data_IF_848985867622
#
_entry.id   IF_848985867622
#
_cell.length_a   1.000
_cell.length_b   1.000
_cell.length_c   1.000
_cell.angle_alpha   90.00
_cell.angle_beta   90.00
_cell.angle_gamma   90.00
#
_symmetry.space_group_name_H-M   'P 1'
#
loop_
_entity.id
_entity.type
_entity.pdbx_description
1 polymer ?
#
# COMPACT_ATOMS: atom_id res chain seq x y z
N UNK A 1 -4.05 20.96 10.14
CA UNK A 1 -3.09 21.65 9.13
C UNK A 1 -2.25 20.30 9.19
N UNK A 2 -1.74 20.22 7.96
CA UNK A 2 -0.24 20.50 7.76
C UNK A 2 0.97 19.80 8.11
N UNK A 3 0.29 18.33 8.40
CA UNK A 3 1.44 17.55 9.45
C UNK A 3 2.13 16.79 8.03
N UNK A 4 1.59 16.62 7.32
CA UNK A 4 2.30 15.50 5.85
C UNK A 4 3.14 16.48 4.93
N UNK A 5 3.08 17.90 4.64
CA UNK A 5 3.75 18.60 4.03
C UNK A 5 5.02 18.79 4.31
N UNK A 6 4.99 18.87 5.55
CA UNK A 6 6.68 19.12 6.13
C UNK A 6 7.43 17.39 6.24
N UNK A 7 6.50 16.41 6.20
CA UNK A 7 7.11 15.12 5.74
C UNK A 7 7.21 14.85 4.45
N UNK A 8 6.16 15.00 3.44
CA UNK A 8 7.28 14.87 2.17
C UNK A 8 7.83 15.96 2.01
N UNK A 9 8.28 17.13 2.16
CA UNK A 9 9.27 17.86 2.15
C UNK A 9 10.30 17.18 2.68
N UNK A 10 10.54 16.30 3.65
CA UNK A 10 11.51 15.59 4.24
C UNK A 10 11.97 14.53 3.73
N UNK A 11 10.92 13.75 3.01
CA UNK A 11 11.22 12.63 2.71
C UNK A 11 11.90 13.00 1.01
N UNK A 12 11.25 13.81 0.37
CA UNK A 12 11.85 14.87 -1.22
C UNK A 12 12.61 15.00 -0.79
N UNK A 13 13.45 15.59 -0.34
CA UNK A 13 14.30 16.68 0.45
C UNK A 13 15.70 15.95 0.28
N UNK A 14 15.92 14.78 1.26
CA UNK A 14 16.49 13.62 2.04
C UNK A 14 16.88 12.69 0.57
N UNK A 15 15.97 12.71 -0.17
CA UNK A 15 16.24 11.72 -1.92
C UNK A 15 16.96 12.76 -2.50
N UNK A 16 17.13 13.92 -2.85
CA UNK A 16 17.70 14.99 -3.54
C UNK A 16 19.07 14.95 -3.00
N UNK A 17 19.01 15.38 -1.64
CA UNK A 17 19.78 15.85 -0.85
C UNK A 17 21.08 14.46 -1.30
N UNK A 18 20.35 13.18 -0.58
CA UNK A 18 21.54 12.21 -0.68
C UNK A 18 21.48 11.33 -2.13
N UNK A 19 21.23 11.58 -3.49
CA UNK A 19 21.18 11.24 -4.19
C UNK A 19 21.50 12.51 -5.51
N UNK A 20 22.66 13.30 -5.44
CA UNK A 20 22.97 14.58 -5.91
C UNK A 20 23.46 13.97 -7.81
N UNK A 21 23.49 12.72 -7.83
CA UNK A 21 23.96 12.21 -9.13
C UNK A 21 22.97 11.62 -10.36
N UNK A 22 21.90 11.10 -9.45
CA UNK A 22 20.71 10.35 -10.28
C UNK A 22 19.73 12.02 -10.69
N UNK A 23 18.96 11.43 -11.44
CA UNK A 23 18.59 12.36 -12.41
C UNK A 23 17.07 11.44 -12.06
N UNK A 24 16.54 12.57 -10.79
CA UNK A 24 15.26 12.26 -10.53
C UNK A 24 14.03 12.61 -10.23
N UNK A 25 13.00 12.18 -11.11
CA UNK A 25 11.49 12.68 -11.38
C UNK A 25 10.67 12.26 -10.24
N UNK A 26 10.07 13.36 -8.99
CA UNK A 26 9.52 12.91 -8.13
C UNK A 26 8.09 13.40 -8.82
N UNK A 27 6.65 12.07 -8.85
CA UNK A 27 5.47 12.23 -8.55
C UNK A 27 4.96 11.88 -7.43
N UNK A 28 4.06 13.09 -7.25
CA UNK A 28 3.23 13.37 -5.88
C UNK A 28 1.55 13.16 -6.30
N UNK A 29 0.92 11.95 -5.80
CA UNK A 29 -0.22 11.45 -6.04
C UNK A 29 -1.23 12.15 -4.75
N UNK A 30 -1.86 13.14 -5.25
CA UNK A 30 -2.79 13.93 -3.76
C UNK A 30 -4.22 14.66 -3.93
N UNK A 31 -4.60 14.40 -3.03
CA UNK A 31 -6.27 15.73 -2.65
C UNK A 31 -5.44 16.89 -2.89
N UNK A 32 -5.50 17.38 -4.39
CA UNK A 32 -5.44 18.73 -4.73
C UNK A 32 -6.38 20.09 -3.64
N UNK A 33 -7.56 19.67 -3.65
CA UNK A 33 -8.36 20.48 -3.31
C UNK A 33 -8.07 20.97 -1.54
N UNK A 34 -7.73 19.72 -0.94
CA UNK A 34 -6.78 19.68 0.75
C UNK A 34 -5.65 20.90 0.70
N UNK A 35 -4.93 19.82 -0.54
CA UNK A 35 -3.68 20.78 -0.34
C UNK A 35 -3.55 22.47 -0.38
N UNK A 36 -4.59 22.82 -1.24
CA UNK A 36 -5.06 24.25 -1.99
C UNK A 36 -4.69 25.64 -0.48
N UNK A 37 -3.67 25.93 -0.64
CA UNK A 37 -3.57 27.32 0.55
C UNK A 37 -3.26 28.60 -0.34
N UNK A 38 -4.94 28.99 -0.24
CA UNK A 38 -5.12 30.31 -0.84
C UNK A 38 -5.22 29.66 -2.45
N UNK A 39 -4.42 31.09 -3.21
CA UNK A 39 -3.73 31.10 -4.80
C UNK A 39 -2.32 30.55 -4.83
N UNK A 40 -1.88 29.75 -3.98
CA UNK A 40 -0.39 28.93 -4.24
C UNK A 40 -0.58 27.01 -4.28
N UNK A 41 -0.35 26.94 -5.47
CA UNK A 41 -0.83 25.73 -5.55
C UNK A 41 0.26 24.82 -4.49
N UNK A 42 0.06 23.04 -4.31
CA UNK A 42 1.16 22.71 -3.91
C UNK A 42 3.05 22.37 -4.69
N UNK A 43 2.78 22.40 -5.88
CA UNK A 43 3.73 21.94 -6.78
C UNK A 43 4.55 23.32 -6.14
N UNK A 44 4.11 24.77 -6.49
CA UNK A 44 4.65 26.02 -6.21
C UNK A 44 5.36 25.89 -4.67
N UNK A 45 5.01 25.54 -3.75
CA UNK A 45 5.41 25.37 -2.21
C UNK A 45 6.10 24.21 -2.46
N UNK A 46 6.30 22.86 -2.98
CA UNK A 46 7.50 22.01 -2.88
C UNK A 46 8.39 22.48 -3.74
N UNK A 47 8.09 23.35 -4.87
CA UNK A 47 9.67 23.64 -5.25
C UNK A 47 9.87 24.87 -4.81
N UNK A 48 9.57 25.63 -3.94
CA UNK A 48 9.98 26.80 -3.21
C UNK A 48 10.69 26.04 -2.13
N UNK A 49 10.43 25.38 -1.33
CA UNK A 49 10.60 24.25 -0.29
C UNK A 49 12.02 23.55 -0.56
N UNK A 50 12.58 22.90 -1.63
CA UNK A 50 13.07 22.05 -1.95
C UNK A 50 14.13 22.70 -2.61
N UNK A 51 13.88 23.54 -3.88
CA UNK A 51 14.82 23.99 -4.73
C UNK A 51 15.42 23.06 -5.54
N UNK A 52 15.03 22.10 -6.21
CA UNK A 52 15.27 21.04 -7.27
C UNK A 52 16.38 21.53 -8.07
N UNK A 53 17.63 20.92 -8.23
CA UNK A 53 18.43 20.72 -9.16
C UNK A 53 18.19 20.44 -10.88
N UNK A 54 17.48 21.43 -11.64
CA UNK A 54 17.21 20.97 -12.82
C UNK A 54 17.80 20.99 -14.15
N UNK A 55 18.50 20.39 -14.79
CA UNK A 55 17.32 19.19 -15.39
C UNK A 55 17.14 17.97 -14.58
N UNK A 56 18.14 17.81 -13.38
CA UNK A 56 18.34 16.64 -12.76
C UNK A 56 17.49 16.10 -11.71
N UNK A 57 16.36 17.32 -11.18
CA UNK A 57 15.84 16.98 -9.57
C UNK A 57 14.19 17.15 -10.75
N UNK A 58 13.59 17.20 -10.72
CA UNK A 58 11.94 17.63 -11.34
C UNK A 58 10.73 17.03 -10.27
N UNK A 59 10.09 17.88 -9.91
CA UNK A 59 8.69 17.32 -8.90
C UNK A 59 7.19 17.71 -10.18
N UNK A 60 6.57 16.45 -10.27
CA UNK A 60 5.28 16.55 -10.59
C UNK A 60 4.30 16.24 -9.69
N UNK A 61 2.90 17.05 -9.84
CA UNK A 61 1.92 16.65 -8.84
C UNK A 61 0.53 16.01 -9.97
N UNK A 62 -0.36 15.27 -9.13
CA UNK A 62 -1.35 15.10 -9.73
C UNK A 62 -2.61 14.90 -8.92
N UNK A 63 -3.62 15.10 -9.38
CA UNK A 63 -4.54 14.86 -8.24
C UNK A 63 -5.42 13.94 -8.20
N UNK A 64 -5.63 12.93 -7.31
CA UNK A 64 -6.57 11.46 -7.47
C UNK A 64 -7.50 11.21 -8.64
N UNK A 65 -8.55 12.99 -8.54
CA UNK A 65 -9.00 12.56 -9.67
C UNK A 65 -8.79 13.11 -10.98
N UNK A 66 -7.45 12.89 -11.44
CA UNK A 66 -6.95 13.64 -12.60
C UNK A 66 -6.69 11.98 -12.71
N UNK A 67 -5.82 11.38 -11.77
CA UNK A 67 -5.46 10.18 -11.62
C UNK A 67 -6.56 8.64 -11.89
N UNK A 68 -7.84 9.00 -11.41
CA UNK A 68 -9.27 8.61 -11.48
C UNK A 68 -9.43 8.59 -12.89
N UNK A 69 -9.73 9.77 -13.59
CA UNK A 69 -10.09 9.56 -15.00
C UNK A 69 -9.20 9.32 -16.00
N UNK A 70 -8.40 9.45 -15.95
CA UNK A 70 -6.83 8.69 -16.93
C UNK A 70 -7.44 7.58 -16.45
N UNK A 71 -7.50 6.42 -15.57
CA UNK A 71 -7.76 5.09 -15.57
C UNK A 71 -8.77 4.79 -16.34
N UNK A 72 -10.25 5.86 -15.61
CA UNK A 72 -11.54 5.72 -16.60
C UNK A 72 -11.31 5.48 -18.14
N UNK A 73 -10.66 6.62 -18.51
CA UNK A 73 -10.53 7.18 -19.72
C UNK A 73 -9.73 5.89 -20.84
N UNK A 74 -8.95 5.09 -19.62
CA UNK A 74 -8.48 3.62 -20.53
C UNK A 74 -9.24 2.61 -20.46
N UNK A 75 -10.65 2.04 -19.64
CA UNK A 75 -11.13 1.15 -19.32
C UNK A 75 -11.01 0.68 -18.23
N UNK A 76 -10.38 1.18 -17.32
CA UNK A 76 -10.28 0.78 -16.10
C UNK A 76 -11.07 1.24 -15.18
N UNK A 77 -11.76 0.55 -14.51
CA UNK A 77 -12.37 0.96 -13.60
C UNK A 77 -11.80 0.64 -12.18
N UNK A 78 -11.28 1.63 -11.15
CA UNK A 78 -10.39 1.16 -10.11
C UNK A 78 -11.46 0.72 -8.95
N UNK A 79 -11.06 0.33 -7.86
CA UNK A 79 -11.66 -0.46 -7.03
C UNK A 79 -12.65 0.39 -5.87
N UNK A 80 -12.30 1.84 -6.09
CA UNK A 80 -12.84 2.17 -5.39
C UNK A 80 -14.17 3.18 -5.95
N UNK A 81 -14.13 3.36 -7.43
CA UNK A 81 -15.13 3.09 -7.84
C UNK A 81 -16.43 2.26 -8.14
N UNK A 82 -16.27 1.75 -7.59
CA UNK A 82 -17.07 0.27 -7.68
C UNK A 82 -18.33 0.56 -6.79
N UNK A 83 -19.29 -0.16 -7.38
CA UNK A 83 -20.74 0.23 -6.55
C UNK A 83 -20.42 -0.48 -5.38
N UNK A 84 -20.64 0.06 -4.05
CA UNK A 84 -20.77 -0.47 -2.98
C UNK A 84 -19.43 -0.24 -2.52
N UNK A 85 -17.90 0.41 -3.33
CA UNK A 85 -16.59 0.60 -2.08
C UNK A 85 -17.12 2.01 -1.33
N UNK A 86 -17.17 1.69 -0.36
CA UNK A 86 -16.64 3.46 0.60
C UNK A 86 -17.40 4.51 -0.04
N UNK A 87 -19.34 4.05 0.32
CA UNK A 87 -19.82 5.14 0.87
C UNK A 87 -19.77 5.57 1.93
N UNK A 88 -19.56 7.15 2.34
CA UNK A 88 -19.78 7.77 3.57
C UNK A 88 -18.30 7.77 3.97
N UNK A 89 -17.84 9.29 4.62
CA UNK A 89 -18.49 10.43 5.04
C UNK A 89 -16.86 11.51 5.24
N UNK A 90 -17.44 12.47 4.70
CA UNK A 90 -16.22 13.51 4.77
C UNK A 90 -15.52 13.37 6.28
N UNK A 91 -15.19 12.60 7.40
CA UNK A 91 -14.74 12.74 8.33
C UNK A 91 -13.52 11.01 8.80
N UNK A 92 -12.55 10.88 8.54
CA UNK A 92 -11.57 9.78 8.41
C UNK A 92 -12.04 8.74 9.70
N UNK A 93 -12.38 9.95 10.64
CA UNK A 93 -12.27 9.82 11.68
C UNK A 93 -13.66 9.10 12.67
N UNK A 94 -14.35 9.04 12.13
CA UNK A 94 -16.03 8.70 12.54
C UNK A 94 -16.89 7.72 11.72
N UNK A 95 -16.39 7.56 10.57
CA UNK A 95 -17.35 6.35 9.96
C UNK A 95 -16.22 5.34 9.69
N UNK A 96 -16.15 4.35 11.19
CA UNK A 96 -15.13 2.77 11.17
C UNK A 96 -15.75 2.21 10.28
N UNK A 97 -17.07 2.06 9.60
CA UNK A 97 -17.41 0.75 8.96
C UNK A 97 -17.95 1.07 7.52
N UNK A 98 -17.03 1.36 6.27
CA UNK A 98 -16.90 1.50 5.07
C UNK A 98 -18.13 0.42 4.82
N UNK A 99 -19.23 0.15 4.04
CA UNK A 99 -19.94 -0.54 3.30
C UNK A 99 -18.60 -0.73 2.06
N UNK A 100 -17.60 -1.77 2.46
CA UNK A 100 -16.36 -1.71 1.61
C UNK A 100 -16.21 -3.25 1.10
N UNK A 101 -15.36 -3.31 -0.02
CA UNK A 101 -14.91 -4.30 -0.71
C UNK A 101 -14.11 -5.23 0.28
N UNK A 102 -13.70 -4.57 1.77
CA UNK A 102 -12.51 -5.07 2.79
C UNK A 102 -13.83 -5.18 3.74
N UNK A 103 -13.32 -5.72 4.84
CA UNK A 103 -14.46 -5.35 5.58
C UNK A 103 -13.06 -5.20 7.33
N UNK A 104 -13.07 -3.99 7.40
CA UNK A 104 -12.20 -3.77 8.50
C UNK A 104 -12.33 -4.54 9.72
N UNK A 105 -11.48 -5.39 10.27
CA UNK A 105 -11.99 -6.25 11.49
C UNK A 105 -11.77 -4.79 12.61
N UNK A 106 -12.55 -5.38 13.71
CA UNK A 106 -12.86 -4.46 14.76
C UNK A 106 -11.93 -3.51 15.70
N UNK A 107 -10.56 -4.30 14.99
CA UNK A 107 -9.45 -3.71 15.76
C UNK A 107 -8.69 -2.58 14.41
N UNK A 108 -9.48 -3.01 13.40
CA UNK A 108 -8.92 -2.03 12.10
C UNK A 108 -9.15 -0.71 12.21
N UNK A 109 -8.99 0.32 13.26
CA UNK A 109 -10.14 1.62 13.09
C UNK A 109 -9.07 2.56 11.94
N UNK A 110 -8.63 2.11 11.19
CA UNK A 110 -7.86 2.97 10.22
C UNK A 110 -8.37 2.49 8.95
N UNK A 111 -8.58 3.83 8.75
CA UNK A 111 -9.74 3.94 7.16
C UNK A 111 -8.90 4.13 5.95
N UNK A 112 -7.81 4.18 6.33
CA UNK A 112 -6.32 5.05 5.45
C UNK A 112 -6.28 3.45 4.90
N UNK A 113 -6.23 2.23 5.13
CA UNK A 113 -6.04 0.91 4.25
C UNK A 113 -7.53 1.06 3.00
N UNK A 114 -8.65 1.53 2.76
CA UNK A 114 -9.41 1.64 2.22
C UNK A 114 -9.52 2.78 1.16
N UNK A 115 -8.56 4.04 1.66
CA UNK A 115 -8.17 5.05 0.67
C UNK A 115 -8.16 5.00 -0.37
N UNK A 116 -8.15 5.44 -1.54
CA UNK A 116 -8.02 5.63 -3.21
C UNK A 116 -6.31 6.00 -2.95
N UNK A 117 -5.42 6.84 -2.45
CA UNK A 117 -4.34 7.03 -1.69
C UNK A 117 -3.77 5.30 -1.50
N UNK A 118 -4.21 4.59 -0.88
CA UNK A 118 -3.56 3.57 -0.54
C UNK A 118 -3.78 2.59 -1.82
N UNK A 119 -5.04 2.45 -2.51
CA UNK A 119 -5.21 1.66 -3.45
C UNK A 119 -4.70 2.00 -5.02
N UNK A 120 -3.89 2.81 -5.36
CA UNK A 120 -3.96 3.27 -6.49
C UNK A 120 -2.51 2.59 -7.03
N UNK A 121 -1.93 2.50 -5.54
CA UNK A 121 -0.48 1.43 -5.82
C UNK A 121 -0.64 0.05 -6.63
N UNK A 122 -1.57 -0.39 -7.03
CA UNK A 122 -2.02 -1.15 -8.16
C UNK A 122 -2.68 -1.07 -9.21
N UNK A 123 -2.80 0.44 -9.12
CA UNK A 123 -2.89 0.83 -10.61
C UNK A 123 -1.97 1.69 -11.44
N UNK A 124 -1.05 2.01 -10.85
CA UNK A 124 0.38 2.97 -11.12
C UNK A 124 0.62 2.20 -12.47
N UNK A 125 1.27 1.09 -12.77
CA UNK A 125 1.89 0.18 -14.42
C UNK A 125 0.49 1.13 -15.51
N UNK A 126 -0.53 1.63 -15.25
CA UNK A 126 -1.35 1.81 -15.88
C UNK A 126 -1.54 3.25 -15.89
N UNK A 127 -1.47 4.63 -15.15
CA UNK A 127 -1.39 5.76 -15.49
C UNK A 127 -0.31 6.38 -16.47
N UNK A 128 -1.06 7.17 -16.87
CA UNK A 128 -0.59 7.89 -18.01
C UNK A 128 1.27 8.11 -17.98
N UNK A 129 1.45 9.10 -17.20
CA UNK A 129 2.67 9.26 -16.96
C UNK A 129 3.94 7.89 -16.51
N UNK A 130 3.52 6.80 -15.56
CA UNK A 130 3.94 5.92 -15.74
C UNK A 130 3.70 4.43 -16.50
N UNK A 131 3.00 4.43 -17.78
CA UNK A 131 2.70 3.64 -18.51
C UNK A 131 3.78 2.75 -18.71
N UNK A 132 4.65 3.65 -19.43
CA UNK A 132 5.88 3.38 -20.48
C UNK A 132 6.92 3.29 -20.19
N UNK A 133 7.18 3.78 -18.36
CA UNK A 133 8.15 2.90 -17.13
C UNK A 133 8.46 1.89 -17.26
N UNK A 134 9.60 0.91 -17.12
CA UNK A 134 10.35 0.05 -16.96
C UNK A 134 10.33 -0.10 -15.42
N UNK A 135 10.24 0.49 -14.68
CA UNK A 135 10.63 0.57 -13.36
C UNK A 135 10.24 1.69 -12.59
N UNK A 136 9.57 2.03 -11.09
CA UNK A 136 9.33 2.84 -10.62
C UNK A 136 9.82 2.70 -9.10
N UNK A 137 9.91 3.73 -8.09
CA UNK A 137 10.03 3.91 -6.53
C UNK A 137 8.67 4.24 -6.08
N UNK A 138 8.60 3.09 -4.94
CA UNK A 138 6.96 3.93 -4.13
C UNK A 138 7.67 3.96 -3.00
N UNK A 139 7.27 5.13 -2.40
CA UNK A 139 8.10 5.72 -1.28
C UNK A 139 7.01 5.95 -0.37
N UNK A 140 6.76 5.48 0.67
CA UNK A 140 6.06 6.53 2.27
C UNK A 140 6.41 7.79 1.94
N UNK A 141 5.37 8.57 2.53
CA UNK A 141 5.68 10.21 3.10
C UNK A 141 6.45 10.40 4.07
N UNK A 142 6.71 9.34 5.32
CA UNK A 142 7.12 9.51 6.46
C UNK A 142 8.46 8.91 6.24
N UNK A 143 9.28 8.56 5.02
CA UNK A 143 10.77 7.93 5.24
C UNK A 143 11.79 9.18 5.34
N UNK A 144 13.50 8.90 5.41
CA UNK A 144 14.18 9.59 5.69
C UNK A 144 15.16 8.98 4.60
N UNK A 145 15.76 9.30 3.20
CA UNK A 145 16.65 8.77 2.71
C UNK A 145 17.79 9.20 2.66
N UNK A 146 18.71 8.30 3.61
CA UNK A 146 20.23 8.28 3.92
C UNK A 146 21.35 8.04 2.99
N UNK A 147 21.05 7.91 1.98
CA UNK A 147 22.19 7.46 1.16
C UNK A 147 21.62 7.34 -0.46
N UNK A 148 22.22 6.90 -1.28
CA UNK A 148 22.20 7.55 -3.01
C UNK A 148 20.39 6.32 -3.16
N UNK A 149 19.63 6.59 -3.82
CA UNK A 149 18.47 5.64 -4.47
C UNK A 149 19.00 4.51 -5.65
N UNK A 150 19.98 5.19 -5.83
CA UNK A 150 20.92 4.13 -6.91
C UNK A 150 21.42 2.83 -6.37
N UNK A 151 21.55 2.80 -4.78
CA UNK A 151 21.85 1.51 -4.28
C UNK A 151 20.60 -0.04 -4.25
N UNK A 152 19.30 0.97 -4.62
CA UNK A 152 18.00 -0.04 -4.28
C UNK A 152 18.07 0.14 -6.13
N UNK A 153 18.67 0.14 -7.11
CA UNK A 153 18.43 -0.37 -8.29
C UNK A 153 19.06 -1.20 -8.71
N UNK A 154 18.64 -2.25 -7.87
CA UNK A 154 19.06 -4.01 -7.80
C UNK A 154 17.97 -4.85 -8.88
N UNK A 155 19.03 -5.89 -9.59
CA UNK A 155 18.47 -6.39 -10.92
C UNK A 155 17.57 -7.49 -10.79
N UNK A 156 16.22 -7.32 -10.94
CA UNK A 156 15.03 -8.17 -10.50
C UNK A 156 14.81 -9.53 -11.00
N UNK A 157 15.55 -9.23 -12.23
CA UNK A 157 15.39 -10.29 -13.61
C UNK A 157 13.82 -10.98 -13.66
N UNK A 158 13.88 -12.06 -14.55
CA UNK A 158 12.65 -12.34 -14.93
C UNK A 158 11.53 -12.60 -13.60
N UNK A 159 10.38 -12.32 -14.05
CA UNK A 159 9.97 -12.86 -12.68
C UNK A 159 9.62 -11.71 -11.43
N UNK A 160 10.07 -11.43 -10.61
CA UNK A 160 9.91 -10.42 -9.79
C UNK A 160 9.53 -9.36 -9.68
N UNK A 161 7.88 -8.76 -9.55
CA UNK A 161 7.11 -7.45 -9.05
C UNK A 161 7.61 -6.33 -8.61
N UNK A 162 7.93 -6.80 -7.34
CA UNK A 162 8.63 -5.78 -6.03
C UNK A 162 9.74 -6.43 -5.50
N UNK A 163 10.58 -5.33 -5.40
CA UNK A 163 11.64 -5.82 -4.40
C UNK A 163 11.55 -4.49 -3.43
N UNK A 164 11.39 -5.34 -2.01
CA UNK A 164 11.35 -4.31 -0.75
C UNK A 164 12.28 -5.37 0.37
N UNK A 165 11.92 -3.94 1.23
CA UNK A 165 13.00 -4.77 2.61
C UNK A 165 12.21 -5.75 3.27
N UNK A 166 12.82 -7.17 3.42
CA UNK A 166 12.59 -8.25 3.86
C UNK A 166 12.93 -8.14 5.47
N UNK A 167 13.40 -6.71 6.12
CA UNK A 167 13.64 -7.12 7.74
C UNK A 167 13.00 -5.65 7.80
N UNK A 168 12.26 -5.49 9.17
CA UNK A 168 11.58 -4.47 9.43
C UNK A 168 11.66 -4.55 11.29
N UNK A 169 10.78 -3.81 11.74
CA UNK A 169 10.18 -3.62 12.61
C UNK A 169 8.91 -4.02 13.62
N UNK A 170 8.54 -4.68 14.49
CA UNK A 170 7.93 -5.19 15.07
C UNK A 170 7.68 -4.20 16.79
N UNK A 171 5.89 -4.20 17.01
CA UNK A 171 5.69 -4.26 17.91
C UNK A 171 5.44 -5.18 18.80
N UNK A 172 5.98 -5.54 19.79
CA UNK A 172 5.95 -6.05 21.03
C UNK A 172 5.29 -5.38 21.96
N UNK A 173 3.96 -6.23 22.20
CA UNK A 173 3.10 -5.53 22.85
C UNK A 173 3.39 -5.87 24.05
N UNK A 174 4.15 -6.91 24.98
CA UNK A 174 4.28 -7.38 26.28
C UNK A 174 5.40 -6.68 26.87
N UNK A 175 6.22 -5.89 25.46
CA UNK A 175 7.66 -5.14 26.43
C UNK A 175 7.44 -3.83 26.04
N UNK A 176 5.91 -3.85 25.02
CA UNK A 176 5.75 -2.31 25.07
C UNK A 176 7.29 -1.35 24.14
N UNK A 177 7.66 -2.45 23.11
CA UNK A 177 8.85 -2.16 22.30
C UNK A 177 8.65 -2.50 20.69
N UNK A 178 9.52 -1.57 20.24
CA UNK A 178 9.91 -2.26 18.89
C UNK A 178 11.03 -2.93 18.93
N UNK A 179 10.86 -4.36 18.33
CA UNK A 179 11.88 -5.48 17.89
C UNK A 179 12.05 -5.70 16.47
N UNK A 180 13.41 -5.89 16.28
CA UNK A 180 14.04 -6.14 14.67
C UNK A 180 13.24 -8.05 14.23
N UNK A 181 12.80 -7.71 12.93
CA UNK A 181 12.70 -9.38 12.76
C UNK A 181 13.63 -9.22 11.01
N UNK A 182 14.16 -10.01 10.91
CA UNK A 182 14.95 -10.51 9.59
C UNK A 182 14.64 -11.13 8.92
N UNK A 183 14.61 -11.30 7.38
CA UNK A 183 14.25 -12.49 6.52
C UNK A 183 12.93 -13.09 6.99
N UNK A 184 11.38 -12.17 7.73
CA UNK A 184 10.80 -13.18 8.06
C UNK A 184 9.70 -13.66 7.09
N UNK A 185 9.31 -14.55 7.32
CA UNK A 185 8.13 -15.33 6.91
C UNK A 185 6.89 -15.75 7.09
N UNK A 186 6.37 -16.61 6.77
CA UNK A 186 5.17 -16.72 7.28
C UNK A 186 3.80 -15.87 7.29
N UNK A 187 2.79 -15.85 6.76
CA UNK A 187 1.47 -14.45 7.12
C UNK A 187 0.66 -15.32 8.06
N UNK A 188 0.49 -16.54 8.54
CA UNK A 188 -0.34 -17.07 9.46
C UNK A 188 0.48 -16.28 10.87
N UNK A 189 1.60 -16.00 11.24
CA UNK A 189 2.31 -16.00 12.33
C UNK A 189 2.31 -14.31 12.56
N UNK A 190 2.16 -13.80 13.54
CA UNK A 190 2.84 -12.91 14.57
C UNK A 190 3.70 -12.47 13.87
N UNK A 191 3.56 -10.76 14.02
CA UNK A 191 2.69 -9.81 13.44
C UNK A 191 2.81 -9.49 11.88
N UNK A 192 2.26 -10.50 11.57
CA UNK A 192 1.98 -9.56 9.89
C UNK A 192 0.19 -9.38 10.32
N UNK A 193 0.05 -8.27 11.22
CA UNK A 193 -1.32 -7.85 11.73
C UNK A 193 -1.93 -7.37 10.70
N UNK A 194 -1.75 -6.97 9.14
CA UNK A 194 -3.07 -7.01 8.44
C UNK A 194 -3.80 -7.74 8.33
N UNK A 195 -3.32 -9.54 8.47
CA UNK A 195 -4.08 -10.33 8.28
C UNK A 195 -4.71 -11.10 9.91
N UNK A 196 -4.87 -10.44 10.73
CA UNK A 196 -5.53 -10.66 11.90
C UNK A 196 -4.53 -11.97 12.58
N UNK A 197 -3.45 -11.24 13.46
CA UNK A 197 -3.18 -12.32 14.07
C UNK A 197 -2.57 -10.94 15.21
N UNK A 198 -3.05 -10.27 15.73
CA UNK A 198 -2.74 -9.54 17.28
C UNK A 198 -3.31 -10.89 17.99
N UNK A 199 -1.99 -10.64 19.17
CA UNK A 199 -2.04 -11.69 20.20
C UNK A 199 -3.87 -11.75 21.14
N UNK A 200 -4.32 -10.71 20.91
CA UNK A 200 -5.80 -10.24 21.53
C UNK A 200 -6.91 -10.80 20.95
N UNK A 201 -6.81 -11.15 19.35
CA UNK A 201 -7.64 -11.13 18.19
C UNK A 201 -7.08 -12.53 17.27
N UNK A 202 -6.57 -13.39 17.49
CA UNK A 202 -5.64 -14.22 16.77
C UNK A 202 -6.33 -14.84 15.98
N UNK A 203 -6.01 -15.83 14.97
CA UNK A 203 -6.40 -16.64 14.01
C UNK A 203 -7.14 -18.30 15.13
N UNK A 204 -8.10 -17.90 16.17
CA UNK A 204 -8.57 -18.90 16.49
C UNK A 204 -10.05 -19.20 15.42
N UNK A 205 -9.50 -20.36 14.99
CA UNK A 205 -11.58 -20.66 14.38
C UNK A 205 -12.61 -20.88 15.01
N UNK A 206 -13.60 -19.87 14.60
CA UNK A 206 -15.03 -19.88 15.26
C UNK A 206 -15.37 -20.97 16.08
N UNK A 207 -14.88 -22.50 16.22
CA UNK A 207 -15.51 -23.45 16.52
C UNK A 207 -14.88 -23.45 18.38
N UNK A 208 -14.45 -22.66 18.69
CA UNK A 208 -14.27 -21.91 20.07
C UNK A 208 -14.98 -21.11 20.49
N UNK A 209 -15.74 -21.82 21.76
CA UNK A 209 -17.27 -20.87 22.65
C UNK A 209 -15.91 -19.28 22.99
N UNK A 210 -17.06 -18.52 22.76
CA UNK A 210 -16.36 -17.13 23.74
C UNK A 210 -15.52 -17.61 25.11
N UNK A 211 -15.88 -18.61 25.70
CA UNK A 211 -15.60 -18.86 27.00
C UNK A 211 -13.83 -19.06 26.67
N UNK A 212 -13.71 -20.11 25.74
CA UNK A 212 -12.83 -20.63 25.41
C UNK A 212 -11.98 -19.89 24.94
N UNK A 213 -12.36 -19.13 23.80
CA UNK A 213 -11.18 -17.98 22.97
C UNK A 213 -11.19 -16.87 24.31
N UNK A 214 -11.47 -16.26 24.98
CA UNK A 214 -11.40 -15.53 25.70
C UNK A 214 -12.02 -14.14 25.45
N UNK A 215 -13.25 -14.16 24.89
CA UNK A 215 -13.77 -13.12 23.96
C UNK A 215 -12.89 -12.94 22.77
N UNK A 216 -11.99 -13.08 22.32
CA UNK A 216 -11.38 -12.88 21.29
C UNK A 216 -12.43 -12.84 19.81
N UNK A 217 -12.21 -12.15 19.31
CA UNK A 217 -12.80 -12.29 17.57
C UNK A 217 -12.39 -13.29 17.13
N UNK A 218 -13.02 -14.51 16.56
CA UNK A 218 -12.49 -15.23 15.82
C UNK A 218 -12.59 -15.09 14.32
N UNK A 219 -11.85 -15.56 13.39
CA UNK A 219 -11.99 -15.89 12.09
C UNK A 219 -12.72 -16.95 11.72
N UNK A 220 -13.34 -16.61 10.40
CA UNK A 220 -14.14 -17.76 9.93
C UNK A 220 -13.08 -19.05 9.50
N UNK A 221 -13.69 -20.22 10.19
CA UNK A 221 -12.74 -21.84 9.66
C UNK A 221 -12.12 -21.14 8.22
N UNK A 222 -13.04 -20.71 7.58
CA UNK A 222 -13.41 -21.38 6.07
C UNK A 222 -11.79 -20.16 5.71
N UNK A 223 -11.65 -19.28 6.21
CA UNK A 223 -10.98 -18.13 5.75
C UNK A 223 -9.62 -18.68 5.11
N UNK A 224 -8.96 -19.45 6.04
CA UNK A 224 -7.00 -19.91 5.50
C UNK A 224 -7.03 -20.77 3.94
N UNK A 225 -8.65 -21.63 3.71
CA UNK A 225 -8.67 -22.55 3.04
C UNK A 225 -9.19 -21.76 2.05
N UNK A 226 -10.35 -20.53 2.01
CA UNK A 226 -10.71 -19.17 0.88
C UNK A 226 -9.74 -18.72 0.37
N UNK A 227 -8.71 -18.63 1.38
CA UNK A 227 -7.62 -17.46 0.54
C UNK A 227 -6.69 -18.38 -0.41
N UNK A 228 -6.10 -20.20 0.34
CA UNK A 228 -5.76 -20.57 -0.71
C UNK A 228 -6.01 -21.14 -1.91
N UNK A 229 -7.80 -21.64 -1.97
CA UNK A 229 -8.44 -21.68 -3.18
C UNK A 229 -8.58 -20.26 -4.18
N UNK A 230 -7.92 -19.22 -3.54
CA UNK A 230 -8.36 -17.80 -4.23
C UNK A 230 -6.69 -17.76 -5.03
N UNK A 231 -6.20 -17.71 -4.16
CA UNK A 231 -4.43 -18.27 -5.07
C UNK A 231 -4.10 -18.85 -5.67
N UNK A 232 -4.71 -20.35 -5.86
CA UNK A 232 -4.61 -21.29 -6.38
C UNK A 232 -5.43 -20.76 -8.00
N UNK A 233 -6.52 -19.98 -7.64
CA UNK A 233 -7.65 -19.79 -8.89
C UNK A 233 -7.34 -18.01 -9.84
N UNK A 234 -6.53 -17.21 -8.63
CA UNK A 234 -6.13 -16.08 -9.57
C UNK A 234 -4.69 -16.36 -10.15
N UNK A 235 -3.82 -16.68 -9.08
CA UNK A 235 -2.07 -16.56 -9.27
C UNK A 235 -2.18 -18.06 -10.21
N UNK A 236 -2.84 -18.96 -10.24
CA UNK A 236 -2.42 -20.10 -10.93
C UNK A 236 -1.47 -21.56 -10.32
N UNK A 237 -0.98 -20.89 -8.92
CA UNK A 237 -0.21 -21.81 -8.27
C UNK A 237 -0.46 -21.52 -6.92
N UNK A 238 -0.81 -22.70 -6.02
CA UNK A 238 -0.75 -22.65 -5.03
C UNK A 238 0.16 -21.66 -3.81
N UNK A 239 -0.12 -21.35 -2.70
CA UNK A 239 0.55 -20.79 -1.82
C UNK A 239 1.22 -21.76 -0.34
N UNK A 240 2.28 -21.67 -0.93
CA UNK A 240 3.22 -22.08 0.39
C UNK A 240 3.09 -21.04 1.50
N UNK A 241 1.89 -21.20 2.39
CA UNK A 241 1.25 -20.20 3.43
C UNK A 241 2.52 -19.51 4.82
N UNK A 242 3.68 -20.56 5.09
CA UNK A 242 4.72 -21.09 5.40
C UNK A 242 6.23 -19.90 4.76
N UNK A 243 6.04 -19.82 3.92
CA UNK A 243 6.91 -19.69 3.45
C UNK A 243 7.26 -18.44 2.26
N UNK A 244 5.93 -17.64 2.44
CA UNK A 244 6.02 -16.22 1.86
C UNK A 244 6.81 -15.07 3.31
N UNK A 245 7.48 -14.60 2.29
CA UNK A 245 8.18 -13.64 3.17
C UNK A 245 7.53 -12.18 3.69
N UNK A 246 7.92 -11.61 5.00
CA UNK A 246 7.24 -10.63 5.46
C UNK A 246 7.80 -9.24 5.04
N UNK A 247 7.23 -8.54 4.39
CA UNK A 247 7.33 -7.04 3.98
C UNK A 247 6.94 -5.86 4.03
N UNK A 248 7.74 -4.40 3.76
CA UNK A 248 7.45 -3.26 4.21
C UNK A 248 6.70 -2.79 2.52
N UNK A 249 6.20 -1.82 2.53
CA UNK A 249 6.11 -0.97 1.19
C UNK A 249 6.98 0.93 1.31
N UNK A 250 7.18 0.60 2.49
CA UNK A 250 8.10 2.08 2.69
C UNK A 250 9.35 2.98 1.82
N UNK A 251 9.72 1.91 1.51
CA UNK A 251 10.43 2.31 0.58
C UNK A 251 10.98 0.88 -0.52
N UNK A 252 9.84 0.63 -1.99
CA UNK A 252 9.66 -0.17 -2.63
C UNK A 252 10.36 0.06 -4.17
N UNK A 253 10.70 -0.99 -5.15
CA UNK A 253 11.12 -0.64 -6.45
C UNK A 253 9.82 -1.55 -7.24
N UNK A 254 9.57 -1.12 -7.86
CA UNK A 254 8.44 -1.77 -8.49
C UNK A 254 8.70 -2.30 -10.07
N UNK A 255 8.76 -3.21 -10.35
CA UNK A 255 8.94 -3.21 -11.87
C UNK A 255 7.71 -3.63 -12.61
N UNK A 256 7.63 -2.43 -13.54
CA UNK A 256 6.40 -2.51 -14.37
C UNK A 256 5.60 -3.09 -15.12
N UNK A 257 7.47 -3.39 -15.63
CA UNK A 257 7.19 -4.52 -17.19
C UNK A 257 6.55 -6.00 -16.67
N UNK A 258 7.00 -6.17 -15.46
CA UNK A 258 7.22 -7.76 -15.02
C UNK A 258 5.64 -7.26 -14.58
N UNK A 259 4.94 -6.23 -13.97
CA UNK A 259 3.33 -6.40 -13.91
C UNK A 259 2.54 -6.16 -14.85
N UNK A 260 2.93 -5.76 -15.32
CA UNK A 260 2.27 -5.63 -16.85
C UNK A 260 2.15 -6.93 -17.66
N UNK A 261 3.44 -7.35 -17.55
CA UNK A 261 3.35 -9.14 -18.61
C UNK A 261 2.99 -9.72 -17.34
N UNK A 262 2.50 -10.14 -16.09
CA UNK A 262 1.67 -11.17 -15.41
C UNK A 262 0.37 -10.62 -14.91
N UNK A 263 0.26 -9.43 -15.50
CA UNK A 263 -1.17 -8.64 -15.45
C UNK A 263 -1.69 -8.47 -13.59
N UNK A 264 -0.84 -8.09 -12.75
CA UNK A 264 -0.81 -7.60 -11.18
C UNK A 264 -2.15 -7.06 -11.01
N UNK A 265 -2.56 -6.03 -11.74
CA UNK A 265 -3.85 -5.35 -11.60
C UNK A 265 -4.81 -6.05 -11.41
N UNK A 266 -5.03 -6.94 -12.56
CA UNK A 266 -6.19 -8.01 -12.37
C UNK A 266 -6.24 -9.01 -11.62
N UNK A 267 -5.24 -9.88 -11.17
CA UNK A 267 -4.78 -10.48 -10.01
C UNK A 267 -5.63 -9.85 -8.90
N UNK A 268 -4.78 -8.20 -8.76
CA UNK A 268 -5.69 -7.77 -7.36
C UNK A 268 -7.00 -7.30 -7.56
N UNK A 269 -7.39 -7.03 -8.53
CA UNK A 269 -8.78 -6.99 -8.88
C UNK A 269 -10.01 -8.15 -8.61
N UNK A 270 -9.21 -9.64 -9.15
CA UNK A 270 -10.14 -10.78 -8.69
C UNK A 270 -10.43 -10.91 -7.46
N UNK A 271 -9.37 -10.72 -6.57
CA UNK A 271 -9.03 -10.97 -5.21
C UNK A 271 -9.69 -9.92 -4.43
N UNK A 272 -10.15 -8.50 -5.27
CA UNK A 272 -11.23 -7.61 -4.38
C UNK A 272 -12.34 -8.01 -4.69
N UNK A 273 -12.88 -8.47 -5.87
CA UNK A 273 -14.15 -8.74 -6.25
C UNK A 273 -14.75 -10.08 -5.60
N UNK A 274 -13.38 -10.89 -5.25
CA UNK A 274 -13.77 -12.16 -4.62
C UNK A 274 -14.29 -11.98 -3.19
N UNK A 275 -12.96 -10.95 -2.88
CA UNK A 275 -13.80 -10.59 -1.36
C UNK A 275 -15.02 -9.48 -1.19
N UNK A 276 -15.16 -8.86 -2.09
CA UNK A 276 -16.87 -8.28 -1.87
C UNK A 276 -17.37 -9.36 -1.85
N UNK A 277 -17.74 -9.88 -2.81
CA UNK A 277 -18.79 -10.99 -3.13
C UNK A 277 -18.88 -12.04 -1.04
N UNK A 278 -17.79 -12.66 -1.23
CA UNK A 278 -17.57 -13.67 0.21
C UNK A 278 -17.37 -13.17 1.92
N UNK A 279 -17.04 -11.32 1.56
CA UNK A 279 -17.09 -10.90 2.64
C UNK A 279 -16.19 -11.55 3.94
N UNK A 280 -15.12 -12.12 3.53
CA UNK A 280 -14.78 -12.88 4.60
C UNK A 280 -12.74 -12.38 4.82
N UNK A 281 -12.16 -11.27 4.01
CA UNK A 281 -10.76 -10.59 4.33
C UNK A 281 -11.87 -9.50 4.95
N UNK A 282 -11.10 -8.71 5.89
CA UNK A 282 -11.10 -7.61 6.42
C UNK A 282 -10.89 -6.18 5.75
#
# INVERSE_FOLDING_TARGET
>A
MSDRFEAVVVAIGSLFKNSPESDIDVWLIGDMQREARGNVSLLQRLNAALQPQTPKQTISVMGIDEATSLLESDGISPVWKWQHFGSLGADQDQDHQPRTVLHPEPWDYDNMHHDPFNLIRFYLPYLGPFRWLDSLFLCDDDIVVQKSISMLEVPMGDGPIIAATCNGWLWAEDCMRNEPYYNGKGWLDFPATYLGKDKAHGYSGCTQTAAESGNRICQQDEFADTVLRWSLKFNGKELDVNAQPRWNFGLSRINLTEWRAQNMTHVFDNYMRANYEAKLIP
#
